data_IF_633141641675
#
_entry.id   IF_633141641675
#
_cell.length_a   1.000
_cell.length_b   1.000
_cell.length_c   1.000
_cell.angle_alpha   90.00
_cell.angle_beta   90.00
_cell.angle_gamma   90.00
#
_symmetry.space_group_name_H-M   'P 1'
#
loop_
_entity.id
_entity.type
_entity.pdbx_description
1 polymer ?
#
# COMPACT_ATOMS: atom_id res chain seq x y z
N UNK A 1 -9.59 -6.25 17.60
CA UNK A 1 -8.74 -6.28 16.53
C UNK A 1 -7.06 -6.31 17.12
N UNK A 2 -6.41 -7.26 16.41
CA UNK A 2 -4.86 -7.65 16.87
C UNK A 2 -4.00 -6.33 16.16
N UNK A 3 -4.42 -5.78 15.05
CA UNK A 3 -3.98 -4.47 14.41
C UNK A 3 -4.03 -3.28 14.31
N UNK A 4 -4.58 -2.31 14.46
CA UNK A 4 -4.99 -1.42 13.67
C UNK A 4 -4.26 -0.63 12.48
N UNK A 5 -4.85 -0.22 11.16
CA UNK A 5 -4.43 0.18 10.19
C UNK A 5 -4.71 1.57 9.66
N UNK A 6 -4.25 2.71 9.73
CA UNK A 6 -5.25 3.98 9.10
C UNK A 6 -3.58 4.41 8.38
N UNK A 7 -4.34 5.68 7.61
CA UNK A 7 -3.22 6.46 6.77
C UNK A 7 -2.11 7.01 7.73
N UNK A 8 -1.37 6.99 7.18
CA UNK A 8 -0.06 7.55 7.88
C UNK A 8 0.25 9.44 7.90
N UNK A 9 0.85 9.32 9.13
CA UNK A 9 0.82 11.37 9.39
C UNK A 9 2.04 11.58 9.12
N UNK A 10 2.51 13.03 8.64
CA UNK A 10 3.59 13.53 8.66
C UNK A 10 4.86 13.21 9.83
N UNK A 11 4.26 13.25 11.05
CA UNK A 11 4.59 12.88 12.39
C UNK A 11 5.08 11.34 12.30
N UNK A 12 4.36 10.58 11.49
CA UNK A 12 5.23 9.20 11.96
C UNK A 12 6.09 9.05 10.77
N UNK A 13 6.51 9.70 9.68
CA UNK A 13 6.89 9.14 8.63
C UNK A 13 8.84 8.85 8.86
N UNK A 14 9.14 8.89 10.53
CA UNK A 14 10.22 7.96 11.07
C UNK A 14 9.87 6.55 11.06
N UNK A 15 8.55 5.86 11.05
CA UNK A 15 8.10 4.77 11.03
C UNK A 15 8.05 3.79 9.82
N UNK A 16 7.50 4.58 9.14
CA UNK A 16 7.28 4.71 7.37
C UNK A 16 8.38 4.36 6.40
N UNK A 17 9.76 5.32 7.33
CA UNK A 17 10.39 5.41 6.43
C UNK A 17 12.09 3.96 6.91
N UNK A 18 11.59 3.68 7.84
CA UNK A 18 12.46 2.19 8.80
C UNK A 18 11.62 1.03 7.87
N UNK A 19 10.28 0.84 7.65
CA UNK A 19 9.64 -0.16 7.48
C UNK A 19 10.37 -0.12 5.65
N UNK A 20 10.13 1.06 4.88
CA UNK A 20 10.57 1.16 3.55
C UNK A 20 11.90 0.39 3.09
N UNK A 21 12.93 1.08 4.41
CA UNK A 21 14.25 0.43 4.46
C UNK A 21 14.55 -0.82 4.77
N UNK A 22 13.41 -1.64 4.84
CA UNK A 22 13.03 -2.89 5.06
C UNK A 22 13.08 -3.84 4.01
N UNK A 23 12.25 -2.84 2.89
CA UNK A 23 11.12 -3.85 1.60
C UNK A 23 12.62 -3.60 0.56
N UNK A 24 12.49 -2.60 0.55
CA UNK A 24 13.79 -1.83 -0.60
C UNK A 24 15.13 -1.09 -0.14
N UNK A 25 15.56 -1.32 -0.96
CA UNK A 25 17.60 -0.98 -0.77
C UNK A 25 17.43 0.55 -1.56
N UNK A 26 17.51 1.55 -0.99
CA UNK A 26 17.77 3.33 -1.79
C UNK A 26 17.71 4.22 -0.62
N UNK A 27 18.93 5.04 -1.32
CA UNK A 27 19.03 6.24 -0.67
C UNK A 27 18.05 7.42 -0.41
N UNK A 28 17.13 7.41 -1.17
CA UNK A 28 16.15 8.82 -1.05
C UNK A 28 15.09 8.38 -0.45
N UNK A 29 15.08 7.09 0.10
CA UNK A 29 13.74 7.44 0.78
C UNK A 29 13.20 8.32 1.66
N UNK A 30 13.83 8.75 2.62
CA UNK A 30 13.35 10.18 3.13
C UNK A 30 12.65 11.23 2.73
N UNK A 31 13.32 11.52 1.24
CA UNK A 31 13.21 12.65 0.12
C UNK A 31 11.72 12.04 -0.24
N UNK A 32 11.81 10.99 -0.85
CA UNK A 32 10.10 10.11 -1.24
C UNK A 32 8.79 10.89 -0.60
N UNK A 33 9.01 10.01 1.16
CA UNK A 33 8.28 10.14 1.84
C UNK A 33 8.18 12.04 2.32
N UNK A 34 9.40 12.62 2.02
CA UNK A 34 8.88 14.03 2.15
C UNK A 34 8.15 14.69 1.24
N UNK A 35 8.35 13.81 -0.05
CA UNK A 35 7.48 14.82 -1.26
C UNK A 35 6.27 14.15 -1.37
N UNK A 36 6.18 12.84 -0.76
CA UNK A 36 4.56 12.58 -0.60
C UNK A 36 3.45 13.49 0.22
N UNK A 37 4.21 13.64 1.35
CA UNK A 37 3.63 14.30 2.27
C UNK A 37 3.71 16.22 1.70
N UNK A 38 4.34 16.44 0.99
CA UNK A 38 3.99 17.57 0.14
C UNK A 38 3.22 17.60 -1.43
N UNK A 39 2.90 16.60 -1.60
CA UNK A 39 2.18 15.93 -2.66
C UNK A 39 2.39 15.89 -3.85
N UNK A 40 4.10 15.74 -3.57
CA UNK A 40 4.76 16.38 -5.30
C UNK A 40 5.24 14.46 -5.33
N UNK A 41 5.04 13.41 -5.11
CA UNK A 41 5.50 11.84 -5.22
C UNK A 41 4.36 11.76 -6.19
N UNK A 42 4.74 11.48 -7.38
CA UNK A 42 3.29 11.03 -8.57
C UNK A 42 2.78 9.86 -8.52
N UNK A 43 3.79 8.94 -8.06
CA UNK A 43 3.03 7.58 -8.02
C UNK A 43 2.10 7.06 -6.81
N UNK A 44 2.69 7.24 -5.65
CA UNK A 44 2.28 6.81 -4.21
C UNK A 44 1.03 7.57 -4.20
N UNK A 45 0.12 7.29 -3.66
CA UNK A 45 -1.58 8.01 -3.55
C UNK A 45 -1.72 8.08 -1.80
N UNK A 46 -1.47 6.87 -1.28
CA UNK A 46 -2.52 6.75 0.02
C UNK A 46 -0.95 5.67 0.46
N UNK A 47 -0.96 6.03 1.93
CA UNK A 47 -0.07 4.71 2.48
C UNK A 47 -0.98 4.71 3.40
N UNK A 48 -0.67 3.00 3.97
CA UNK A 48 -1.93 2.87 5.62
C UNK A 48 -0.62 1.79 6.47
N UNK A 49 -0.60 2.18 7.49
CA UNK A 49 0.61 2.03 8.50
C UNK A 49 -0.19 0.89 8.88
N UNK A 50 0.46 -0.48 9.74
CA UNK A 50 0.05 -1.05 10.64
C UNK A 50 0.48 -0.59 12.15
N UNK A 51 -0.16 -0.78 13.31
CA UNK A 51 0.42 -0.75 14.33
C UNK A 51 -0.07 -2.22 15.12
N UNK A 52 0.67 -2.88 15.97
CA UNK A 52 0.07 -3.58 17.01
C UNK A 52 -0.69 -3.33 18.70
N UNK A 53 -0.78 -3.73 19.57
CA UNK A 53 -1.93 -3.67 20.80
C UNK A 53 -0.55 -2.80 21.37
N UNK A 54 0.29 -2.39 21.18
CA UNK A 54 1.62 -1.63 21.89
C UNK A 54 1.80 -0.20 21.10
N UNK A 55 1.32 -0.25 20.02
CA UNK A 55 1.40 0.64 19.28
C UNK A 55 2.65 0.82 18.45
N UNK A 56 3.23 -0.34 18.31
CA UNK A 56 4.56 -0.49 17.30
C UNK A 56 4.28 -0.38 15.82
N UNK A 57 4.80 0.19 14.79
CA UNK A 57 4.69 -0.12 13.71
C UNK A 57 5.09 -0.93 13.14
N UNK A 58 4.39 -1.86 12.57
CA UNK A 58 5.03 -3.46 12.50
C UNK A 58 4.32 -3.99 10.97
N UNK A 59 4.02 -2.65 9.66
CA UNK A 59 4.40 -3.06 8.38
C UNK A 59 3.53 -1.73 7.83
N UNK A 60 3.33 -1.62 6.39
CA UNK A 60 2.99 -1.06 5.76
C UNK A 60 2.16 -1.37 4.22
N UNK A 61 1.40 -0.58 3.69
CA UNK A 61 1.72 -1.18 1.62
C UNK A 61 1.55 0.69 1.21
N UNK A 62 1.77 0.98 0.54
CA UNK A 62 2.01 2.11 -0.63
C UNK A 62 1.11 1.26 -1.79
N UNK A 63 -0.15 2.58 -1.95
CA UNK A 63 -0.91 2.24 -2.61
C UNK A 63 -0.92 3.68 -4.24
N UNK A 64 -1.33 3.16 -4.95
CA UNK A 64 -1.11 4.16 -6.09
C UNK A 64 -2.79 3.65 -7.10
N UNK A 65 -2.70 4.59 -8.38
CA UNK A 65 -3.91 4.98 -9.11
C UNK A 65 -2.98 4.64 -10.30
N UNK A 66 -3.02 3.75 -11.37
CA UNK A 66 -2.50 3.51 -12.65
C UNK A 66 -3.76 2.95 -13.32
N UNK A 67 -3.08 3.31 -15.02
CA UNK A 67 -4.44 3.39 -16.33
C UNK A 67 -3.00 2.03 -17.16
N UNK A 68 -1.84 2.45 -16.47
CA UNK A 68 -0.75 1.61 -17.73
C UNK A 68 -0.12 0.62 -17.35
N UNK A 69 -1.68 -0.74 -16.83
CA UNK A 69 -0.93 -2.25 -16.39
C UNK A 69 -1.27 -2.45 -17.45
N UNK A 70 -0.21 -3.77 -17.74
CA UNK A 70 0.13 -4.92 -18.71
C UNK A 70 -1.50 -5.53 -18.42
N UNK A 71 -2.63 -5.60 -19.30
CA UNK A 71 -3.25 -6.30 -19.49
C UNK A 71 -4.67 -6.14 -18.60
N UNK A 72 -5.12 -4.37 -18.46
CA UNK A 72 -5.63 -3.85 -17.88
C UNK A 72 -5.41 -2.11 -18.84
N UNK A 73 -4.96 -2.09 -19.50
CA UNK A 73 -4.40 -0.59 -20.16
C UNK A 73 -5.96 0.07 -20.03
N UNK A 74 -5.90 1.07 -20.31
CA UNK A 74 -6.47 2.41 -19.94
C UNK A 74 -8.11 2.26 -18.98
N UNK A 75 -7.69 1.16 -18.05
CA UNK A 75 -8.47 0.89 -16.73
C UNK A 75 -7.82 1.30 -15.75
N UNK A 76 -8.84 2.36 -14.95
CA UNK A 76 -8.60 3.27 -13.56
C UNK A 76 -7.99 1.86 -12.52
N UNK A 77 -7.37 1.70 -12.40
CA UNK A 77 -6.87 0.65 -11.41
C UNK A 77 -6.34 0.85 -9.80
N UNK A 78 -6.25 0.41 -8.69
CA UNK A 78 -5.96 0.58 -7.84
C UNK A 78 -4.98 -0.73 -7.77
N UNK A 79 -3.37 -0.17 -7.47
CA UNK A 79 -2.08 -1.03 -7.68
C UNK A 79 -1.28 -0.79 -6.12
N UNK A 80 -1.11 -2.00 -5.47
CA UNK A 80 0.45 -2.05 -4.66
C UNK A 80 1.63 -1.79 -4.91
N UNK A 81 2.15 -0.55 -4.64
CA UNK A 81 3.46 -0.73 -5.06
C UNK A 81 4.43 -1.20 -4.09
N UNK A 82 4.25 -0.82 -2.74
CA UNK A 82 4.87 -2.32 -1.88
C UNK A 82 4.13 -2.36 -0.61
N UNK A 83 4.06 -3.76 -0.13
CA UNK A 83 3.68 -3.70 1.06
C UNK A 83 4.73 -4.62 1.82
N UNK A 84 5.19 -4.37 2.76
CA UNK A 84 6.03 -4.81 3.87
C UNK A 84 5.36 -5.29 5.39
N UNK A 85 5.58 -6.73 5.40
CA UNK A 85 5.31 -7.00 6.94
C UNK A 85 6.02 -7.55 7.95
N UNK A 86 6.70 -7.13 9.04
CA UNK A 86 7.77 -7.23 9.69
C UNK A 86 7.61 -8.98 10.52
N UNK A 87 8.57 -9.39 10.19
CA UNK A 87 8.81 -10.93 10.09
C UNK A 87 7.73 -11.79 11.48
N UNK A 88 7.77 -11.15 12.55
CA UNK A 88 6.82 -11.64 13.48
C UNK A 88 5.57 -11.94 13.66
N UNK A 89 5.26 -10.83 11.81
CA UNK A 89 3.71 -10.63 12.49
C UNK A 89 3.29 -11.21 10.88
N UNK A 90 4.17 -11.98 9.94
CA UNK A 90 3.73 -12.75 8.81
C UNK A 90 2.98 -13.48 8.55
N UNK A 91 2.19 -14.49 9.67
CA UNK A 91 1.48 -15.22 9.72
C UNK A 91 0.49 -14.87 11.04
N UNK A 92 0.40 -13.94 11.15
CA UNK A 92 -0.55 -13.02 12.16
C UNK A 92 -2.36 -12.79 11.09
N UNK A 93 -2.39 -12.93 9.90
CA UNK A 93 -3.32 -12.37 8.99
C UNK A 93 -3.49 -11.02 8.60
N UNK A 94 -2.29 -10.55 8.93
CA UNK A 94 -1.87 -8.72 8.71
C UNK A 94 -1.93 -8.48 7.21
N UNK A 95 -1.66 -9.61 6.54
CA UNK A 95 -0.86 -9.37 5.13
C UNK A 95 -2.60 -8.89 4.26
N UNK A 96 -3.26 -10.33 5.23
CA UNK A 96 -4.80 -10.18 4.43
C UNK A 96 -6.05 -8.78 4.50
N UNK A 97 -5.29 -8.15 6.08
CA UNK A 97 -6.06 -7.06 6.22
C UNK A 97 -5.76 -6.05 5.73
N UNK A 98 -4.04 -5.78 4.72
CA UNK A 98 -3.84 -4.76 4.35
C UNK A 98 -4.86 -5.41 3.12
N UNK A 99 -4.56 -6.49 2.07
CA UNK A 99 -5.03 -6.37 1.03
C UNK A 99 -6.37 -5.84 1.26
N UNK A 100 -7.40 -6.05 1.80
CA UNK A 100 -8.67 -6.05 2.15
C UNK A 100 -8.51 -4.65 2.20
N UNK A 101 -8.31 -3.66 3.26
CA UNK A 101 -8.16 -2.26 2.94
C UNK A 101 -7.74 -1.17 1.81
N UNK A 102 -6.77 -2.39 1.39
CA UNK A 102 -5.91 -1.76 -0.11
C UNK A 102 -7.09 -2.04 -1.09
N UNK A 103 -7.94 -2.99 -0.84
CA UNK A 103 -9.24 -3.44 -2.28
C UNK A 103 -10.29 -2.07 -2.26
N UNK A 104 -10.79 -2.25 -0.40
CA UNK A 104 -11.58 -1.21 -0.27
C UNK A 104 -11.25 -0.12 -0.77
N UNK A 105 -10.02 1.03 -0.39
CA UNK A 105 -9.37 2.07 -0.20
C UNK A 105 -9.37 2.16 -2.43
N UNK A 106 -9.18 1.53 -3.55
CA UNK A 106 -9.53 1.12 -4.55
C UNK A 106 -10.55 1.66 -4.54
N UNK A 107 -12.07 1.02 -4.54
CA UNK A 107 -13.24 1.21 -4.78
C UNK A 107 -13.49 2.52 -4.50
N UNK A 108 -13.21 2.95 -3.02
CA UNK A 108 -13.52 4.68 -2.69
C UNK A 108 -13.38 5.47 -3.95
N UNK A 109 -11.78 4.97 -4.46
CA UNK A 109 -11.22 5.86 -5.69
C UNK A 109 -11.84 5.63 -7.19
N UNK A 110 -12.88 4.55 -6.86
CA UNK A 110 -13.48 4.61 -8.35
C UNK A 110 -12.99 3.51 -9.67
N UNK A 111 -11.90 2.68 -8.33
CA UNK A 111 -11.16 1.82 -9.63
C UNK A 111 -11.86 0.41 -9.95
N UNK A 112 -11.55 0.10 -11.15
CA UNK A 112 -12.45 -1.40 -12.04
C UNK A 112 -11.85 -1.97 -11.75
N UNK A 113 -10.94 -2.09 -11.58
CA UNK A 113 -9.42 -3.29 -11.25
C UNK A 113 -8.76 -2.69 -9.93
N UNK A 114 -7.89 -4.14 -9.56
CA UNK A 114 -6.86 -3.92 -8.46
C UNK A 114 -6.06 -4.65 -9.15
N UNK A 115 -4.89 -4.41 -8.74
CA UNK A 115 -3.93 -4.68 -9.48
C UNK A 115 -2.31 -5.24 -8.24
N UNK A 116 -1.36 -5.44 -8.32
CA UNK A 116 0.20 -5.84 -7.70
C UNK A 116 0.73 -6.04 -8.63
N UNK A 117 2.01 -6.48 -8.15
CA UNK A 117 3.27 -7.18 -9.07
C UNK A 117 3.82 -7.96 -8.09
N UNK A 118 4.91 -8.78 -8.33
CA UNK A 118 5.85 -9.67 -7.69
C UNK A 118 7.11 -10.33 -8.77
N UNK A 119 8.14 -9.14 -8.72
CA UNK A 119 9.05 -9.72 -9.80
C UNK A 119 8.55 -9.51 -10.99
N UNK A 120 8.90 -10.11 -12.20
CA UNK A 120 8.29 -10.15 -13.26
C UNK A 120 7.02 -10.26 -13.73
N UNK A 121 6.27 -10.25 -12.66
CA UNK A 121 4.49 -10.84 -13.05
C UNK A 121 3.86 -9.76 -12.50
N UNK A 122 2.60 -9.42 -13.17
CA UNK A 122 1.37 -8.75 -13.06
C UNK A 122 0.42 -9.64 -12.61
N UNK A 123 0.12 -9.12 -11.28
CA UNK A 123 -1.15 -10.48 -10.30
C UNK A 123 -2.16 -9.09 -10.49
N UNK A 124 -3.46 -9.59 -11.07
CA UNK A 124 -4.91 -8.95 -11.18
C UNK A 124 -5.39 -9.67 -10.56
N UNK A 125 -5.90 -9.15 -9.50
CA UNK A 125 -6.66 -9.55 -8.44
C UNK A 125 -8.32 -9.45 -8.62
N UNK A 126 -8.65 -10.96 -9.05
CA UNK A 126 -9.88 -11.46 -9.93
C UNK A 126 -11.10 -11.60 -8.90
N UNK A 127 -10.85 -11.14 -7.65
CA UNK A 127 -11.95 -11.46 -6.68
C UNK A 127 -12.40 -9.26 -6.49
N UNK A 128 -12.00 -8.50 -6.82
CA UNK A 128 -11.92 -7.02 -7.21
C UNK A 128 -13.37 -6.97 -7.80
N UNK A 129 -14.38 -7.03 -7.04
CA UNK A 129 -15.40 -6.00 -7.80
C UNK A 129 -15.24 -4.95 -7.52
N UNK A 130 -15.49 -4.03 -8.82
CA UNK A 130 -15.81 -2.60 -8.43
C UNK A 130 -16.83 -2.28 -8.05
N UNK A 131 -17.27 -1.63 -7.16
CA UNK A 131 -18.55 -1.32 -6.77
C UNK A 131 -19.24 -0.30 -7.81
N UNK A 132 -20.28 -0.79 -7.90
CA UNK A 132 -21.34 -0.34 -8.23
C UNK A 132 -22.77 -1.02 -8.17
N UNK A 133 -23.42 -1.01 -7.14
CA UNK A 133 -24.66 -1.55 -6.56
C UNK A 133 -25.91 -0.19 -6.45
#
# INVERSE_FOLDING_TARGET
MKYSLNPIRPEESHDWLRLRDLLWEADDHAIEIARFFTGELEETVEVLIARDLEGRAVGHVELSIREDIDGLNGVKTGYIEGLYVDVLHRSSGLVRQFLRASEQWAKDQGCSAFASDRQDRVIIHRRFSGGSA
#
